data_IF_911524716009
#
_entry.id   IF_911524716009
#
_cell.length_a   1.000
_cell.length_b   1.000
_cell.length_c   1.000
_cell.angle_alpha   90.00
_cell.angle_beta   90.00
_cell.angle_gamma   90.00
#
_symmetry.space_group_name_H-M   'P 1'
#
loop_
_entity.id
_entity.type
_entity.pdbx_description
1 polymer ?
#
# COMPACT_ATOMS: atom_id res chain seq x y z
N UNK A 1 5.81 6.63 -26.52
CA UNK A 1 7.09 7.49 -25.86
C UNK A 1 7.25 6.77 -24.39
N UNK A 2 7.76 6.35 -23.44
CA UNK A 2 8.57 5.87 -22.38
C UNK A 2 8.48 6.39 -21.48
N UNK A 3 7.59 6.65 -20.44
CA UNK A 3 7.61 7.72 -18.93
C UNK A 3 8.90 6.85 -17.91
N UNK A 4 9.46 7.61 -17.09
CA UNK A 4 9.64 6.93 -16.35
C UNK A 4 9.32 7.58 -14.98
N UNK A 5 9.15 6.91 -13.94
CA UNK A 5 8.93 7.46 -12.70
C UNK A 5 9.76 6.96 -11.54
N UNK A 6 10.07 7.73 -10.52
CA UNK A 6 10.83 7.34 -9.59
C UNK A 6 10.07 8.21 -8.14
N UNK A 7 10.41 7.79 -7.09
CA UNK A 7 10.11 8.48 -5.44
C UNK A 7 10.79 7.94 -4.72
N UNK A 8 11.42 9.27 -4.03
CA UNK A 8 12.43 9.29 -3.11
C UNK A 8 11.86 9.62 -1.48
N UNK A 9 10.69 9.97 -1.81
CA UNK A 9 10.32 10.97 -0.86
C UNK A 9 9.86 9.75 0.62
N UNK A 10 9.11 10.38 1.21
CA UNK A 10 7.72 9.55 2.30
C UNK A 10 6.50 9.17 2.59
N UNK A 11 6.20 8.34 2.98
CA UNK A 11 4.88 7.96 2.67
C UNK A 11 4.03 7.39 1.82
N UNK A 12 3.23 7.42 1.16
CA UNK A 12 2.91 6.89 -0.17
C UNK A 12 2.28 8.15 -1.26
N UNK A 13 3.05 7.79 -2.57
CA UNK A 13 2.87 8.69 -3.50
C UNK A 13 2.22 7.61 -4.96
N UNK A 14 1.44 8.57 -5.47
CA UNK A 14 0.89 8.02 -7.00
C UNK A 14 1.97 8.24 -7.72
N UNK A 15 2.43 7.35 -8.59
CA UNK A 15 3.72 7.69 -9.34
C UNK A 15 2.65 8.11 -10.89
N UNK A 16 2.03 7.24 -11.07
CA UNK A 16 1.34 7.29 -12.40
C UNK A 16 -0.43 6.75 -11.90
N UNK A 17 -1.09 7.09 -12.99
CA UNK A 17 -2.49 7.00 -12.95
C UNK A 17 -3.04 7.51 -14.54
N UNK A 18 -3.68 5.94 -15.19
CA UNK A 18 -4.60 5.80 -15.92
C UNK A 18 -6.09 5.41 -15.89
N UNK A 19 -6.82 6.00 -16.79
CA UNK A 19 -8.01 5.73 -16.70
C UNK A 19 -8.72 4.93 -15.01
N UNK A 20 -8.45 4.06 -14.80
CA UNK A 20 -9.47 3.11 -13.53
C UNK A 20 -8.23 2.88 -12.51
N UNK A 21 -7.03 2.92 -12.91
CA UNK A 21 -6.03 2.68 -11.85
C UNK A 21 -4.85 3.35 -11.79
N UNK A 22 -4.49 3.10 -10.54
CA UNK A 22 -2.93 4.34 -10.69
C UNK A 22 -2.18 2.75 -9.70
N UNK A 23 -0.84 3.47 -10.00
CA UNK A 23 0.54 3.11 -9.82
C UNK A 23 1.43 3.94 -8.17
N UNK A 24 1.07 3.29 -7.40
CA UNK A 24 2.01 4.33 -6.24
C UNK A 24 3.21 3.81 -5.74
N UNK A 25 3.88 4.11 -4.95
CA UNK A 25 5.44 3.74 -4.71
C UNK A 25 4.95 4.34 -2.89
N UNK A 26 4.89 3.64 -1.92
CA UNK A 26 4.67 3.32 -0.34
C UNK A 26 6.53 3.49 -0.20
N UNK A 27 6.44 3.97 0.53
CA UNK A 27 7.99 4.67 1.34
C UNK A 27 7.90 4.59 2.81
N UNK A 28 8.62 4.33 3.78
CA UNK A 28 8.80 4.91 5.37
C UNK A 28 8.27 6.20 5.65
N UNK A 29 7.13 6.05 6.41
CA UNK A 29 6.88 7.45 7.31
C UNK A 29 5.99 6.77 8.72
N UNK A 30 6.32 7.89 9.67
CA UNK A 30 5.20 7.69 10.73
C UNK A 30 4.40 6.95 10.90
N UNK A 31 3.29 6.94 9.61
CA UNK A 31 2.37 6.53 9.29
C UNK A 31 2.40 5.14 9.09
N UNK A 32 3.66 4.06 8.61
CA UNK A 32 3.87 3.15 8.07
C UNK A 32 4.88 2.33 9.10
N UNK A 33 5.54 3.16 10.18
CA UNK A 33 6.31 2.87 11.00
C UNK A 33 5.98 1.86 12.28
N UNK A 34 4.51 1.87 12.57
CA UNK A 34 4.04 1.12 13.57
C UNK A 34 2.34 0.76 13.21
N UNK A 35 1.78 -0.78 13.81
CA UNK A 35 0.83 -1.43 13.59
C UNK A 35 0.02 -0.67 14.49
N UNK A 36 -1.01 0.76 14.72
CA UNK A 36 -1.81 1.23 15.14
C UNK A 36 -3.19 1.88 14.40
N UNK A 37 -3.01 1.37 13.15
CA UNK A 37 -4.66 1.41 12.73
C UNK A 37 -4.83 0.13 12.06
N UNK A 38 -5.59 0.44 11.44
CA UNK A 38 -6.15 -0.64 9.65
C UNK A 38 -7.17 0.56 9.29
N UNK A 39 -7.24 -0.12 7.77
CA UNK A 39 -7.64 0.39 6.72
C UNK A 39 -8.53 -0.71 5.79
N UNK A 40 -9.49 0.14 5.26
CA UNK A 40 -10.13 -0.78 3.90
C UNK A 40 -10.49 0.04 2.92
N UNK A 41 -10.49 -0.05 1.73
CA UNK A 41 -11.06 0.53 0.70
C UNK A 41 -12.33 -0.18 0.18
N UNK A 42 -13.37 0.36 0.00
CA UNK A 42 -14.90 -0.35 0.06
C UNK A 42 -15.14 -0.29 -1.57
N UNK A 43 -14.44 0.15 -2.49
CA UNK A 43 -14.51 -0.42 -3.90
C UNK A 43 -13.25 -0.78 -4.89
N UNK A 44 -12.20 -0.87 -3.91
CA UNK A 44 -11.06 -1.59 -4.84
C UNK A 44 -10.66 -2.55 -3.90
N UNK A 45 -9.70 -3.81 -4.57
CA UNK A 45 -8.51 -4.49 -3.64
C UNK A 45 -7.76 -3.23 -3.85
N UNK A 46 -6.84 -3.99 -3.16
CA UNK A 46 -5.28 -3.46 -3.08
C UNK A 46 -4.10 -4.13 -2.96
N UNK A 47 -3.42 -4.28 -4.07
CA UNK A 47 -1.99 -5.12 -4.37
C UNK A 47 -0.78 -4.91 -3.69
N UNK A 48 0.07 -4.78 -3.20
CA UNK A 48 1.34 -5.32 -2.50
C UNK A 48 2.49 -5.67 -3.24
N UNK A 49 3.55 -5.04 -3.08
CA UNK A 49 4.70 -5.55 -4.13
C UNK A 49 5.90 -4.99 -3.60
N UNK A 50 6.50 -5.83 -2.48
CA UNK A 50 7.81 -5.24 -2.10
C UNK A 50 9.00 -5.78 -2.93
N UNK A 51 9.67 -4.16 -3.51
CA UNK A 51 10.71 -3.78 -4.24
C UNK A 51 11.90 -4.27 -3.60
N UNK A 52 12.52 -3.11 -2.31
CA UNK A 52 13.49 -3.51 -1.30
C UNK A 52 13.03 -3.08 -0.40
N UNK A 53 14.00 -3.66 0.86
CA UNK A 53 13.81 -3.26 2.30
C UNK A 53 13.01 -4.61 2.47
N UNK A 54 12.33 -4.31 3.80
CA UNK A 54 11.45 -5.34 4.21
C UNK A 54 9.98 -4.66 4.82
N UNK A 55 8.99 -4.94 4.85
CA UNK A 55 7.40 -5.04 5.22
C UNK A 55 6.55 -5.63 5.77
N UNK A 56 5.85 -5.69 6.23
CA UNK A 56 4.64 -6.27 6.76
C UNK A 56 3.56 -5.84 6.70
N UNK A 57 2.27 -7.11 6.02
CA UNK A 57 0.86 -7.13 6.05
C UNK A 57 0.02 -7.43 7.69
N UNK A 58 -0.46 -6.43 7.98
CA UNK A 58 -1.39 -7.33 8.70
C UNK A 58 -2.72 -7.13 8.30
N UNK A 59 -3.62 -7.91 8.53
CA UNK A 59 -5.16 -8.22 8.52
C UNK A 59 -5.83 -8.28 9.97
N UNK A 60 -7.44 -8.51 9.64
CA UNK A 60 -8.04 -8.64 10.89
C UNK A 60 -7.52 -10.36 11.47
N UNK A 61 -7.14 -10.85 10.36
CA UNK A 61 -6.56 -12.43 10.75
C UNK A 61 -5.96 -12.99 10.55
N UNK A 62 -4.45 -11.99 10.01
CA UNK A 62 -3.38 -12.71 9.78
C UNK A 62 -2.10 -11.47 9.64
N UNK A 63 -1.03 -11.95 9.87
CA UNK A 63 0.38 -10.96 9.68
C UNK A 63 0.95 -11.97 9.08
N UNK A 64 1.70 -11.19 8.01
CA UNK A 64 2.33 -12.13 6.09
C UNK A 64 3.11 -10.77 6.77
N UNK A 65 5.36 -11.21 6.69
CA UNK A 65 6.13 -10.91 6.57
C UNK A 65 6.26 -10.99 4.68
N UNK A 66 6.27 -9.67 4.31
CA UNK A 66 6.26 -10.13 2.44
C UNK A 66 7.61 -9.90 2.04
N UNK A 67 7.49 -11.16 1.11
CA UNK A 67 8.71 -11.48 0.12
C UNK A 67 8.81 -10.65 -0.69
N UNK A 68 9.69 -10.40 -1.52
CA UNK A 68 10.25 -9.78 -2.74
C UNK A 68 9.68 -10.40 -3.80
N UNK A 69 9.47 -9.71 -4.92
CA UNK A 69 9.01 -10.20 -6.44
C UNK A 69 7.53 -11.19 -6.14
N UNK A 70 7.17 -11.03 -5.16
CA UNK A 70 5.71 -11.27 -4.74
C UNK A 70 4.30 -10.39 -4.30
N UNK A 71 3.39 -11.10 -5.25
CA UNK A 71 2.13 -9.82 -5.33
C UNK A 71 0.84 -10.91 -4.35
N UNK A 72 0.87 -9.76 -3.24
CA UNK A 72 -0.03 -9.52 -2.13
C UNK A 72 -1.53 -8.79 -2.27
N UNK A 73 -3.00 -9.45 -2.50
CA UNK A 73 -3.61 -8.84 -2.54
C UNK A 73 -4.76 -8.72 -1.51
N UNK A 74 -5.11 -7.47 -1.27
CA UNK A 74 -6.08 -7.49 -0.34
C UNK A 74 -7.34 -7.01 -0.76
N UNK A 75 -8.31 -8.19 -0.27
CA UNK A 75 -9.65 -7.71 -0.85
C UNK A 75 -10.61 -6.38 -0.41
N UNK A 76 -11.04 -5.70 -1.75
CA UNK A 76 -12.21 -4.87 -1.48
C UNK A 76 -13.09 -5.09 0.21
N UNK A 77 -13.08 -4.36 0.96
CA UNK A 77 -13.49 -4.10 2.40
C UNK A 77 -12.63 -4.71 3.12
N UNK A 78 -11.36 -5.63 2.88
CA UNK A 78 -10.37 -6.18 3.65
C UNK A 78 -9.58 -4.82 4.76
N UNK A 79 -9.97 -5.48 6.02
CA UNK A 79 -8.81 -4.93 6.91
C UNK A 79 -8.00 -4.74 6.96
N UNK A 80 -6.82 -4.12 6.51
CA UNK A 80 -5.20 -4.02 6.55
C UNK A 80 -4.60 -2.86 6.73
N UNK A 81 -3.06 -2.87 7.17
CA UNK A 81 -2.03 -1.93 7.35
C UNK A 81 -0.97 -2.97 6.91
N UNK A 82 -0.16 -1.36 6.81
CA UNK A 82 1.32 -2.10 6.18
C UNK A 82 2.40 -1.50 7.11
N UNK A 83 3.40 -2.24 7.75
CA UNK A 83 4.36 -1.73 8.55
C UNK A 83 5.30 -1.78 7.11
N UNK A 84 6.56 -0.54 7.03
CA UNK A 84 7.75 -0.48 6.57
C UNK A 84 9.06 -0.15 7.20
N UNK A 85 10.35 -1.15 6.66
CA UNK A 85 11.41 -0.31 7.12
C UNK A 85 11.86 0.58 6.61
N UNK A 86 12.80 1.66 7.17
CA UNK A 86 13.36 2.87 6.59
C UNK A 86 13.31 2.74 5.24
N UNK A 87 14.06 2.02 4.75
CA UNK A 87 14.73 1.61 3.37
C UNK A 87 14.14 1.22 2.15
N UNK A 88 12.40 0.24 2.82
CA UNK A 88 11.65 -0.13 1.81
C UNK A 88 11.04 1.02 0.91
N UNK A 89 10.25 0.34 0.07
CA UNK A 89 9.83 0.33 -0.94
C UNK A 89 8.99 -0.76 -1.54
N UNK A 90 7.64 -0.12 -1.40
CA UNK A 90 6.43 -1.17 -1.92
C UNK A 90 6.34 -0.84 -3.31
N UNK A 91 5.40 -1.24 -4.35
CA UNK A 91 4.68 -1.11 -5.47
C UNK A 91 3.19 -1.24 -4.57
N UNK A 92 2.56 -0.24 -4.97
CA UNK A 92 0.72 -0.24 -4.57
C UNK A 92 0.11 -0.13 -5.94
N UNK A 93 -0.89 -1.12 -6.16
CA UNK A 93 -1.64 -1.15 -7.38
C UNK A 93 -3.41 -1.41 -6.77
N UNK A 94 -3.79 -0.35 -7.17
CA UNK A 94 -5.33 -0.08 -7.00
C UNK A 94 -6.48 0.99 -7.81
N UNK A 95 -7.32 0.24 -7.89
CA UNK A 95 -7.98 1.54 -8.65
C UNK A 95 -7.92 3.27 -8.73
N UNK A 96 -7.76 4.16 -9.38
CA UNK A 96 -7.76 5.10 -9.31
C UNK A 96 -8.87 6.09 -8.68
N UNK A 97 -9.88 5.30 -8.29
CA UNK A 97 -11.19 6.33 -7.61
C UNK A 97 -10.79 5.84 -5.82
N UNK A 98 -9.69 5.58 -5.73
CA UNK A 98 -9.21 4.99 -3.80
C UNK A 98 -9.19 6.44 -3.34
N UNK A 99 -10.17 6.55 -2.46
CA UNK A 99 -9.59 8.18 -1.67
C UNK A 99 -9.96 7.78 -0.46
N UNK A 100 -10.25 8.83 0.36
CA UNK A 100 -10.85 9.10 2.00
C UNK A 100 -12.36 8.56 1.96
N UNK A 101 -12.99 9.38 0.85
CA UNK A 101 -14.76 9.08 0.91
C UNK A 101 -15.18 7.76 0.71
N UNK A 102 -14.17 6.76 0.46
CA UNK A 102 -14.39 5.01 0.16
C UNK A 102 -13.44 4.50 1.29
N UNK A 103 -13.10 4.67 1.90
CA UNK A 103 -11.67 4.50 3.20
C UNK A 103 -12.37 4.72 4.11
N UNK A 104 -12.14 3.56 5.12
CA UNK A 104 -12.69 3.53 6.52
C UNK A 104 -11.09 3.24 7.32
N UNK A 105 -11.11 3.66 8.50
CA UNK A 105 -10.20 4.08 9.51
C UNK A 105 -10.58 3.84 10.45
N UNK A 106 -9.24 2.28 11.44
CA UNK A 106 -10.04 1.96 12.73
C UNK A 106 -8.41 2.07 13.50
N UNK A 107 -8.41 2.62 14.66
CA UNK A 107 -7.47 2.79 15.57
C UNK A 107 -7.66 1.64 16.17
N UNK A 108 -6.19 1.24 16.59
CA UNK A 108 -5.99 -0.11 17.68
C UNK A 108 -5.43 0.80 18.77
#
# INVERSE_FOLDING_TARGET
MIEKYFYNGEDFSVAMQYENWKIGLLRYSERFSKFDRLERHLLTDEAFILLDGTATLYTDTEVVEMEKCVVYNIKKAGWHHITVSKDATVMVVENSNTCDENTEIKFI
#
